data_IF_553408178952
#
_entry.id   IF_553408178952
#
_cell.length_a   1.000
_cell.length_b   1.000
_cell.length_c   1.000
_cell.angle_alpha   90.00
_cell.angle_beta   90.00
_cell.angle_gamma   90.00
#
_symmetry.space_group_name_H-M   'P 1'
#
loop_
_entity.id
_entity.type
_entity.pdbx_description
1 polymer ?
#
# COMPACT_ATOMS: atom_id res chain seq x y z
N UNK A 1 5.20 1.33 -40.87
CA UNK A 1 6.28 2.10 -39.84
C UNK A 1 5.34 2.08 -38.75
N UNK A 2 3.91 1.37 -38.53
CA UNK A 2 3.26 1.58 -37.14
C UNK A 2 3.08 0.78 -36.95
N UNK A 3 3.65 -0.99 -36.85
CA UNK A 3 2.62 -1.74 -35.96
C UNK A 3 4.20 -2.35 -35.46
N UNK A 4 5.73 -1.97 -35.66
CA UNK A 4 6.49 -2.03 -34.85
C UNK A 4 7.14 -1.58 -33.85
N UNK A 5 6.64 -0.16 -33.86
CA UNK A 5 6.42 0.49 -32.37
C UNK A 5 5.61 -0.56 -31.63
N UNK A 6 4.74 -0.73 -31.60
CA UNK A 6 4.35 -1.33 -30.51
C UNK A 6 4.85 -2.43 -29.63
N UNK A 7 6.07 -2.94 -30.19
CA UNK A 7 6.74 -3.97 -29.72
C UNK A 7 8.16 -3.62 -28.53
N UNK A 8 8.26 -2.37 -28.76
CA UNK A 8 9.14 -1.78 -27.69
C UNK A 8 8.46 -1.87 -26.45
N UNK A 9 9.26 -2.26 -25.38
CA UNK A 9 8.54 -3.16 -23.89
C UNK A 9 8.69 -1.82 -23.07
N UNK A 10 9.58 -0.58 -23.51
CA UNK A 10 10.06 0.85 -22.73
C UNK A 10 8.67 0.98 -22.93
N UNK A 11 8.32 1.54 -24.65
CA UNK A 11 7.30 2.29 -25.12
C UNK A 11 5.52 1.97 -24.58
N UNK A 12 5.81 0.48 -24.29
CA UNK A 12 4.46 -0.17 -23.95
C UNK A 12 4.45 0.25 -22.43
N UNK A 13 5.49 0.49 -21.32
CA UNK A 13 5.39 0.28 -19.95
C UNK A 13 5.10 2.23 -19.89
N UNK A 14 5.65 3.45 -20.95
CA UNK A 14 5.32 4.56 -20.67
C UNK A 14 4.10 4.62 -21.18
N UNK A 15 3.74 3.68 -21.54
CA UNK A 15 2.30 3.81 -22.64
C UNK A 15 1.27 3.09 -21.21
N UNK A 16 1.51 2.12 -20.59
CA UNK A 16 0.82 1.92 -19.50
C UNK A 16 0.41 2.66 -18.22
N UNK A 17 1.90 3.45 -18.05
CA UNK A 17 1.99 4.29 -16.83
C UNK A 17 0.79 5.62 -17.34
N UNK A 18 1.02 6.05 -18.30
CA UNK A 18 0.51 7.27 -18.63
C UNK A 18 -1.52 6.72 -18.52
N UNK A 19 -1.53 5.74 -19.16
CA UNK A 19 -3.52 5.09 -18.77
C UNK A 19 -3.56 5.41 -17.30
N UNK A 20 -2.52 4.56 -16.94
CA UNK A 20 -2.82 4.76 -15.17
C UNK A 20 -2.66 6.12 -14.59
N UNK A 21 -2.22 6.96 -15.12
CA UNK A 21 -1.82 8.14 -14.32
C UNK A 21 -3.26 9.32 -14.51
N UNK A 22 -3.68 9.08 -15.92
CA UNK A 22 -4.97 9.63 -15.94
C UNK A 22 -6.20 8.70 -15.66
N UNK A 23 -6.14 7.44 -15.43
CA UNK A 23 -7.48 7.10 -14.57
C UNK A 23 -7.43 7.40 -13.42
N UNK A 24 -6.18 7.78 -12.54
CA UNK A 24 -5.81 7.91 -10.99
C UNK A 24 -6.31 9.28 -10.85
N UNK A 25 -6.17 10.36 -11.76
CA UNK A 25 -6.66 11.74 -11.88
C UNK A 25 -8.39 11.69 -12.28
N UNK A 26 -8.90 10.98 -12.94
CA UNK A 26 -10.13 11.13 -13.43
C UNK A 26 -11.15 10.32 -12.15
N UNK A 27 -10.88 9.10 -11.63
CA UNK A 27 -11.14 8.59 -10.40
C UNK A 27 -10.84 9.34 -9.12
N UNK A 28 -10.33 10.31 -8.85
CA UNK A 28 -10.49 11.18 -8.02
C UNK A 28 -11.03 12.55 -8.13
N UNK A 29 -10.79 13.11 -9.65
CA UNK A 29 -12.22 13.98 -9.87
C UNK A 29 -13.68 13.61 -9.61
N UNK A 30 -13.93 12.22 -10.21
CA UNK A 30 -15.03 12.05 -11.04
C UNK A 30 -15.85 10.33 -9.97
N UNK A 31 -15.16 9.78 -9.41
CA UNK A 31 -15.33 8.89 -8.29
C UNK A 31 -15.74 7.50 -9.59
N UNK A 32 -15.43 6.67 -8.58
CA UNK A 32 -15.31 5.28 -9.14
C UNK A 32 -16.51 4.90 -10.27
N UNK A 33 -17.67 5.62 -10.13
CA UNK A 33 -18.73 5.20 -10.67
C UNK A 33 -18.97 5.93 -12.17
N UNK A 34 -18.34 7.28 -12.31
CA UNK A 34 -18.72 7.99 -13.62
C UNK A 34 -17.63 7.69 -14.59
N UNK A 35 -16.54 7.25 -14.21
CA UNK A 35 -15.00 7.33 -15.04
C UNK A 35 -15.55 5.99 -16.33
N UNK A 36 -15.95 6.27 -17.02
CA UNK A 36 -15.33 5.51 -18.42
C UNK A 36 -14.02 4.72 -19.06
N UNK A 37 -13.99 3.94 -20.14
CA UNK A 37 -12.49 3.34 -20.53
C UNK A 37 -12.62 4.80 -21.90
N UNK A 38 -13.65 5.11 -22.03
CA UNK A 38 -13.74 6.32 -23.22
C UNK A 38 -13.32 7.32 -22.83
N UNK A 39 -13.33 7.81 -21.09
CA UNK A 39 -12.74 8.87 -20.76
C UNK A 39 -11.50 9.01 -20.67
N UNK A 40 -10.67 7.65 -19.77
CA UNK A 40 -9.25 6.97 -19.54
C UNK A 40 -8.80 7.55 -21.27
N UNK A 41 -9.40 7.06 -22.16
CA UNK A 41 -8.55 6.81 -23.58
C UNK A 41 -8.55 8.04 -24.05
N UNK A 42 -9.41 9.08 -24.21
CA UNK A 42 -9.42 10.30 -24.25
C UNK A 42 -8.37 11.57 -23.85
N UNK A 43 -8.39 11.14 -22.03
CA UNK A 43 -7.61 12.03 -21.52
C UNK A 43 -6.11 11.29 -21.62
N UNK A 44 -5.55 10.23 -22.03
CA UNK A 44 -4.59 10.01 -22.41
C UNK A 44 -4.31 9.84 -23.99
N UNK A 45 -4.68 10.42 -24.94
CA UNK A 45 -5.12 11.00 -26.32
C UNK A 45 -4.85 9.57 -26.89
N UNK A 46 -5.25 8.33 -27.06
CA UNK A 46 -5.27 7.42 -27.25
C UNK A 46 -6.26 6.62 -27.72
N UNK A 47 -6.41 5.62 -28.49
CA UNK A 47 -7.45 4.78 -28.89
C UNK A 47 -8.09 4.28 -27.80
N UNK A 48 -9.26 3.47 -27.70
CA UNK A 48 -10.37 2.87 -26.62
C UNK A 48 -9.66 1.42 -26.57
N UNK A 49 -9.23 0.83 -27.95
CA UNK A 49 -8.41 -0.08 -28.43
C UNK A 49 -7.15 -0.75 -28.05
N UNK A 50 -6.37 1.02 -27.51
CA UNK A 50 -5.33 0.68 -27.16
C UNK A 50 -5.26 0.25 -25.45
N UNK A 51 -6.39 0.97 -25.00
CA UNK A 51 -6.57 0.61 -23.46
C UNK A 51 -6.50 -0.48 -23.03
N UNK A 52 -7.54 -1.47 -24.02
CA UNK A 52 -8.08 -3.05 -23.97
C UNK A 52 -6.92 -4.09 -24.79
N UNK A 53 -5.88 -2.95 -25.26
CA UNK A 53 -4.21 -3.75 -25.12
C UNK A 53 -3.81 -4.33 -23.71
N UNK A 54 -3.79 -3.43 -22.92
CA UNK A 54 -3.57 -3.63 -21.48
C UNK A 54 -4.45 -3.98 -20.38
N UNK A 55 -5.44 -3.25 -20.61
CA UNK A 55 -6.64 -4.30 -19.65
C UNK A 55 -7.82 -4.12 -20.32
N UNK A 56 -8.16 -5.68 -20.26
CA UNK A 56 -9.42 -6.45 -20.99
C UNK A 56 -11.00 -5.80 -20.18
N UNK A 57 -10.50 -5.29 -19.17
CA UNK A 57 -11.98 -4.72 -18.22
C UNK A 57 -12.03 -3.76 -17.39
N UNK A 58 -12.64 -2.16 -17.21
CA UNK A 58 -12.54 -1.53 -16.52
C UNK A 58 -11.98 -1.60 -15.39
N UNK A 59 -12.68 -2.81 -14.97
CA UNK A 59 -12.20 -3.25 -13.26
C UNK A 59 -10.76 -3.62 -13.51
N UNK A 60 -10.17 -4.20 -14.45
CA UNK A 60 -8.85 -4.41 -14.23
C UNK A 60 -7.99 -3.11 -14.55
N UNK A 61 -8.43 -2.49 -15.07
CA UNK A 61 -7.42 -1.20 -15.22
C UNK A 61 -7.81 -0.89 -14.01
N UNK A 62 -8.64 -0.38 -13.06
CA UNK A 62 -8.65 0.62 -11.88
C UNK A 62 -8.20 -0.14 -10.72
N UNK A 63 -8.43 -1.16 -10.74
CA UNK A 63 -7.62 -2.74 -9.66
C UNK A 63 -5.43 -1.87 -9.68
N UNK A 64 -5.69 -1.85 -11.31
CA UNK A 64 -4.00 -1.74 -11.91
C UNK A 64 -3.86 -0.51 -11.16
N UNK A 65 -4.85 0.12 -10.97
CA UNK A 65 -4.44 1.75 -10.41
C UNK A 65 -4.24 1.76 -8.62
N UNK A 66 -5.09 0.94 -8.11
CA UNK A 66 -4.96 0.90 -6.77
C UNK A 66 -3.53 -0.07 -6.26
N UNK A 67 -3.77 -1.25 -7.15
CA UNK A 67 -2.20 -1.82 -6.84
C UNK A 67 -1.19 -1.10 -6.87
N UNK A 68 -0.80 -0.18 -7.81
CA UNK A 68 0.37 1.00 -7.91
C UNK A 68 0.47 1.71 -7.04
N UNK A 69 -0.64 2.37 -6.19
CA UNK A 69 -0.43 3.14 -5.00
C UNK A 69 -0.02 2.14 -3.85
N UNK A 70 -0.63 0.86 -3.70
CA UNK A 70 0.29 -0.12 -2.61
C UNK A 70 1.57 -0.26 -2.49
N UNK A 71 1.57 -0.83 -4.08
CA UNK A 71 3.22 -0.97 -4.21
C UNK A 71 3.78 0.18 -3.76
N UNK A 72 3.76 1.43 -3.90
CA UNK A 72 4.08 2.80 -4.03
C UNK A 72 4.60 3.22 -2.48
N UNK A 73 3.72 2.78 -2.07
CA UNK A 73 3.50 2.70 -0.41
C UNK A 73 4.60 2.05 0.59
N UNK A 74 4.09 0.86 -0.11
CA UNK A 74 5.11 -0.47 0.53
C UNK A 74 6.94 -0.51 0.00
N UNK A 75 7.08 0.28 -1.02
CA UNK A 75 8.39 0.43 -1.40
C UNK A 75 8.45 1.95 -0.52
N UNK A 76 7.89 2.77 -0.47
CA UNK A 76 8.15 3.57 0.12
C UNK A 76 8.68 3.32 1.74
N UNK A 77 8.01 2.53 2.32
CA UNK A 77 7.88 1.91 3.81
C UNK A 77 9.89 1.07 3.35
N UNK A 78 9.74 -0.04 2.61
CA UNK A 78 10.68 -0.86 2.80
C UNK A 78 11.95 0.01 2.57
N UNK A 79 11.98 1.60 1.48
CA UNK A 79 13.03 2.25 1.66
C UNK A 79 13.49 2.69 3.45
N UNK A 80 12.45 3.16 3.45
CA UNK A 80 12.48 3.65 5.45
C UNK A 80 13.66 2.64 5.90
N UNK A 81 12.87 1.48 5.75
CA UNK A 81 13.80 0.27 6.68
C UNK A 81 14.90 0.03 6.47
N UNK A 82 15.33 0.12 5.13
CA UNK A 82 16.76 -0.23 4.71
C UNK A 82 17.16 0.99 5.20
N UNK A 83 17.13 2.88 5.47
CA UNK A 83 17.94 3.87 5.69
C UNK A 83 18.02 3.76 7.91
N UNK A 84 16.71 3.28 8.15
CA UNK A 84 16.73 3.37 9.54
C UNK A 84 16.27 1.79 9.88
N UNK A 85 17.48 0.60 10.41
CA UNK A 85 16.58 -0.55 11.11
C UNK A 85 15.82 -0.36 12.18
N UNK A 86 15.98 0.87 13.07
CA UNK A 86 15.00 1.26 14.03
C UNK A 86 13.65 1.38 13.49
N UNK A 87 13.15 1.32 12.27
CA UNK A 87 12.05 1.53 11.46
C UNK A 87 11.29 0.03 11.72
N UNK A 88 12.05 -1.25 11.97
CA UNK A 88 11.17 -2.36 11.88
C UNK A 88 10.67 -2.63 13.50
N UNK A 89 10.61 -1.34 14.16
CA UNK A 89 9.73 -1.36 15.68
C UNK A 89 8.28 -0.95 15.05
N UNK A 90 7.50 -1.77 15.84
CA UNK A 90 5.86 -1.01 15.50
C UNK A 90 5.97 0.25 15.69
N UNK A 91 6.00 0.81 16.27
CA UNK A 91 5.86 2.27 16.63
C UNK A 91 6.41 3.21 15.36
N UNK A 92 7.77 3.02 14.55
CA UNK A 92 8.39 3.61 13.90
C UNK A 92 7.78 3.10 12.28
N UNK A 93 7.58 1.69 12.24
CA UNK A 93 7.02 1.19 10.97
C UNK A 93 5.40 1.81 10.95
N UNK A 94 4.50 1.72 12.12
CA UNK A 94 3.62 2.82 11.61
C UNK A 94 3.88 4.14 11.53
N UNK A 95 4.44 4.51 11.74
CA UNK A 95 4.64 6.00 11.62
C UNK A 95 4.98 6.32 10.36
N UNK A 96 6.31 5.26 9.67
CA UNK A 96 6.47 5.51 8.14
C UNK A 96 5.45 4.70 7.51
N UNK A 97 4.54 3.80 7.44
CA UNK A 97 3.52 3.32 6.53
C UNK A 97 2.33 4.71 7.01
N UNK A 98 2.10 5.12 8.00
CA UNK A 98 1.11 6.23 8.03
C UNK A 98 1.66 7.13 6.79
N UNK A 99 2.82 7.58 7.38
CA UNK A 99 3.51 9.03 6.43
C UNK A 99 3.37 8.42 4.75
N UNK A 100 3.65 7.00 4.12
CA UNK A 100 3.41 6.75 2.85
C UNK A 100 2.30 6.22 2.52
N UNK A 101 0.84 6.44 3.27
CA UNK A 101 -0.41 6.24 2.50
C UNK A 101 -1.04 7.54 3.35
N UNK A 102 -1.18 8.90 3.62
CA UNK A 102 -1.76 9.59 4.27
C UNK A 102 -1.96 10.98 2.73
N UNK A 103 -1.17 10.80 2.09
CA UNK A 103 -1.50 11.74 1.15
C UNK A 103 -1.59 10.82 -0.15
N UNK A 104 -1.92 9.73 -0.07
CA UNK A 104 -2.44 8.93 -1.33
C UNK A 104 -4.09 8.77 -1.55
N UNK A 105 -5.03 9.51 -1.58
CA UNK A 105 -6.43 9.76 -1.27
C UNK A 105 -7.12 8.36 -1.96
N UNK A 106 -6.56 7.83 -3.32
CA UNK A 106 -6.97 6.60 -3.52
C UNK A 106 -6.93 5.65 -3.05
N UNK A 107 -5.52 5.19 -2.41
CA UNK A 107 -5.17 4.09 -1.43
C UNK A 107 -5.91 4.24 -0.14
N UNK A 108 -6.16 5.51 0.53
CA UNK A 108 -6.82 5.86 1.51
C UNK A 108 -8.06 4.96 1.27
N UNK A 109 -9.06 5.82 0.55
CA UNK A 109 -10.56 5.21 0.11
C UNK A 109 -10.22 3.82 -0.33
N UNK A 110 -9.24 2.85 -0.83
CA UNK A 110 -9.41 1.57 -1.01
C UNK A 110 -9.33 0.61 0.63
N UNK A 111 -8.59 1.54 1.35
CA UNK A 111 -7.97 0.92 2.35
C UNK A 111 -9.11 1.05 3.65
N UNK A 112 -9.80 2.01 3.75
CA UNK A 112 -10.58 2.67 4.51
C UNK A 112 -12.58 2.67 3.67
N UNK A 113 -11.94 1.16 2.72
CA UNK A 113 -13.32 0.70 1.75
C UNK A 113 -14.95 1.87 1.56
N UNK A 114 -13.68 2.76 1.27
CA UNK A 114 -15.28 4.33 0.46
C UNK A 114 -15.81 3.81 0.00
N UNK A 115 -17.36 3.81 -0.16
CA UNK A 115 -17.75 3.09 -1.36
C UNK A 115 -18.64 4.25 -2.72
N UNK A 116 -17.68 5.47 -2.39
CA UNK A 116 -18.11 6.82 -3.30
C UNK A 116 -17.16 6.08 -4.25
N UNK A 117 -15.37 5.95 -3.87
CA UNK A 117 -14.73 6.01 -4.46
C UNK A 117 -13.89 4.50 -5.17
N UNK A 118 -14.11 3.63 -4.24
CA UNK A 118 -13.91 2.40 -4.67
C UNK A 118 -15.08 1.38 -5.33
N UNK A 119 -16.37 1.86 -4.98
CA UNK A 119 -17.60 1.26 -5.54
C UNK A 119 -17.27 -0.46 -5.37
N UNK A 120 -17.06 -1.10 -6.67
CA UNK A 120 -17.40 -2.40 -6.92
C UNK A 120 -15.67 -2.90 -6.79
N UNK A 121 -14.66 -2.08 -6.54
CA UNK A 121 -13.55 -2.98 -6.35
C UNK A 121 -13.21 -3.77 -5.08
N UNK A 122 -14.26 -3.09 -3.87
CA UNK A 122 -14.35 -3.13 -2.73
C UNK A 122 -14.82 -4.34 -2.24
N UNK A 123 -16.05 -4.62 -3.61
CA UNK A 123 -16.91 -6.25 -3.49
C UNK A 123 -16.58 -6.81 -4.46
N UNK A 124 -15.51 -6.69 -4.73
CA UNK A 124 -14.80 -8.26 -5.51
C UNK A 124 -13.75 -8.44 -4.86
N UNK A 125 -13.85 -9.38 -3.40
CA UNK A 125 -13.03 -9.28 -2.73
C UNK A 125 -11.63 -9.99 -3.49
N UNK A 126 -10.30 -9.69 -3.17
CA UNK A 126 -9.17 -10.86 -3.58
C UNK A 126 -8.99 -11.41 -2.57
N UNK A 127 -9.19 -12.66 -2.18
CA UNK A 127 -8.73 -13.41 -1.36
C UNK A 127 -7.48 -13.58 -1.14
N UNK A 128 -7.04 -14.46 -2.13
CA UNK A 128 -5.59 -14.35 -2.21
C UNK A 128 -4.63 -13.19 -1.71
N UNK A 129 -4.81 -11.79 -2.30
CA UNK A 129 -4.05 -10.77 -2.06
C UNK A 129 -4.44 -10.68 -0.14
N UNK A 130 -5.71 -10.33 0.30
CA UNK A 130 -5.89 -10.35 1.55
C UNK A 130 -5.31 -11.25 2.13
N UNK A 131 -5.39 -12.74 2.17
CA UNK A 131 -4.44 -13.59 2.90
C UNK A 131 -3.08 -13.55 2.74
N UNK A 132 -2.33 -13.21 1.41
CA UNK A 132 -0.94 -12.86 1.37
C UNK A 132 -0.46 -11.29 2.42
N UNK A 133 -1.05 -10.47 2.56
CA UNK A 133 -1.38 -8.99 3.18
C UNK A 133 -1.39 -9.85 4.69
N UNK A 134 -2.95 -10.08 4.95
CA UNK A 134 -2.89 -10.97 6.79
C UNK A 134 -1.62 -11.73 7.17
N UNK A 135 -1.20 -12.56 6.21
CA UNK A 135 0.46 -13.31 6.38
C UNK A 135 1.33 -12.79 7.08
N UNK A 136 1.80 -11.63 6.24
CA UNK A 136 2.92 -10.88 5.97
C UNK A 136 2.98 -10.38 7.70
N UNK A 137 1.92 -9.52 7.93
CA UNK A 137 0.70 -8.94 8.85
C UNK A 137 1.47 -9.94 10.38
N UNK A 138 0.83 -10.81 10.29
CA UNK A 138 1.33 -11.42 10.82
C UNK A 138 2.36 -12.29 11.28
N UNK A 139 3.25 -12.56 10.38
CA UNK A 139 4.47 -13.31 10.42
C UNK A 139 5.68 -11.85 11.15
N UNK A 140 5.39 -10.42 10.84
CA UNK A 140 5.75 -9.38 10.78
C UNK A 140 5.94 -9.09 12.50
N UNK A 141 4.20 -8.97 12.70
CA UNK A 141 4.44 -9.07 14.38
C UNK A 141 5.12 -10.68 15.42
N UNK A 142 4.72 -11.83 14.76
CA UNK A 142 5.41 -12.87 14.90
C UNK A 142 6.73 -12.51 15.66
N UNK A 143 7.90 -12.11 14.68
CA UNK A 143 8.67 -11.98 14.67
C UNK A 143 9.14 -11.03 15.54
N UNK A 144 8.78 -9.76 15.33
CA UNK A 144 8.93 -8.78 16.62
C UNK A 144 8.29 -9.64 18.56
N UNK A 145 7.39 -10.82 18.22
CA UNK A 145 7.34 -11.29 19.62
C UNK A 145 8.49 -12.06 20.11
N UNK A 146 8.73 -12.52 19.52
CA UNK A 146 9.61 -13.82 19.29
C UNK A 146 11.32 -13.09 19.74
N UNK A 147 11.56 -11.63 19.63
CA UNK A 147 12.15 -11.09 19.82
C UNK A 147 12.39 -10.41 20.96
N UNK A 148 11.40 -10.36 21.46
CA UNK A 148 10.75 -9.98 22.73
C UNK A 148 10.42 -8.04 22.83
N UNK A 149 10.31 -7.58 21.53
CA UNK A 149 9.84 -6.54 21.21
C UNK A 149 8.19 -5.88 21.52
N UNK A 150 7.27 -7.18 21.86
CA UNK A 150 6.27 -6.80 21.55
C UNK A 150 5.82 -7.32 23.49
N UNK A 151 4.20 -6.44 23.72
CA UNK A 151 4.32 -7.01 25.32
C UNK A 151 3.73 -8.38 25.29
N UNK A 152 3.82 -9.14 26.16
CA UNK A 152 3.60 -10.92 26.54
C UNK A 152 2.28 -10.82 27.13
N UNK A 153 1.79 -9.70 27.60
CA UNK A 153 -0.14 -9.52 28.14
C UNK A 153 -0.87 -10.15 26.86
N UNK A 154 -0.59 -10.02 25.74
CA UNK A 154 -1.71 -10.57 24.73
C UNK A 154 -1.23 -11.45 23.16
N UNK A 155 -2.02 -12.41 22.83
CA UNK A 155 -1.73 -13.12 21.72
C UNK A 155 -1.12 -12.16 20.19
N UNK A 156 -0.08 -12.97 19.13
CA UNK A 156 0.01 -11.90 18.45
C UNK A 156 -1.41 -11.72 17.59
N UNK A 157 -2.38 -12.61 17.73
CA UNK A 157 -3.72 -12.08 16.51
C UNK A 157 -4.60 -10.96 17.76
N UNK A 158 -4.71 -11.43 19.20
CA UNK A 158 -4.97 -10.05 19.53
C UNK A 158 -3.89 -9.13 19.88
N UNK A 159 -2.88 -8.69 19.65
CA UNK A 159 -1.99 -7.64 19.06
C UNK A 159 -2.64 -7.11 17.36
N UNK A 160 -2.03 -8.07 17.09
CA UNK A 160 -2.61 -7.63 15.05
C UNK A 160 -4.26 -6.77 15.31
N UNK A 161 -5.32 -7.16 16.22
CA UNK A 161 -6.46 -6.54 15.91
C UNK A 161 -6.23 -5.73 16.48
N UNK A 162 -5.62 -5.57 18.11
CA UNK A 162 -5.80 -3.92 18.25
C UNK A 162 -5.11 -2.80 17.39
N UNK A 163 -3.89 -3.39 17.19
CA UNK A 163 -3.03 -2.74 16.35
C UNK A 163 -3.83 -2.05 14.85
N UNK A 164 -4.01 -3.13 13.93
CA UNK A 164 -5.37 -2.61 12.91
C UNK A 164 -6.23 -1.27 13.44
N UNK A 165 -6.85 -1.86 14.09
CA UNK A 165 -7.90 -0.84 14.83
C UNK A 165 -7.45 0.55 15.18
N UNK A 166 -6.30 0.77 16.02
CA UNK A 166 -5.79 1.87 16.08
C UNK A 166 -5.33 2.35 15.06
N UNK A 167 -4.72 1.67 14.18
CA UNK A 167 -3.93 2.31 12.76
C UNK A 167 -5.10 2.69 12.25
N UNK A 168 -5.86 2.42 11.71
CA UNK A 168 -7.23 2.50 10.83
C UNK A 168 -8.17 3.91 11.40
N UNK A 169 -8.22 3.91 12.92
CA UNK A 169 -8.71 4.99 13.78
C UNK A 169 -7.73 6.16 13.55
N UNK A 170 -6.56 6.32 13.24
CA UNK A 170 -5.84 7.22 12.95
C UNK A 170 -5.71 7.91 11.76
N UNK A 171 -6.35 7.01 10.29
CA UNK A 171 -6.08 7.16 9.50
C UNK A 171 -7.69 8.04 9.56
N UNK A 172 -8.87 7.65 9.70
CA UNK A 172 -9.90 8.06 9.67
C UNK A 172 -9.96 9.18 10.29
N UNK A 173 -9.66 10.00 11.51
CA UNK A 173 -9.70 10.54 12.24
C UNK A 173 -9.15 12.08 11.97
N UNK A 174 -8.21 12.00 10.28
CA UNK A 174 -7.67 12.80 9.44
C UNK A 174 -8.78 14.42 9.36
N UNK A 175 -8.93 15.13 10.04
CA UNK A 175 -9.39 16.86 10.30
C UNK A 175 -8.26 17.46 9.63
N UNK A 176 -8.91 19.05 9.20
CA UNK A 176 -8.27 20.43 8.91
C UNK A 176 -7.46 20.94 9.55
N UNK A 177 -7.21 20.45 11.00
CA UNK A 177 -6.39 21.02 12.01
C UNK A 177 -5.40 20.34 12.69
N UNK A 178 -4.83 19.00 12.12
CA UNK A 178 -3.66 18.61 12.91
C UNK A 178 -2.90 18.13 11.57
N UNK A 179 -1.82 18.55 11.61
CA UNK A 179 -0.54 18.52 10.39
C UNK A 179 -0.51 16.58 10.35
N UNK A 180 -0.25 16.37 9.39
CA UNK A 180 0.21 14.98 8.78
C UNK A 180 1.16 13.75 9.65
N UNK A 181 2.28 14.97 9.61
CA UNK A 181 3.35 14.50 10.83
C UNK A 181 3.20 14.07 12.21
N UNK A 182 2.00 15.75 12.75
CA UNK A 182 1.85 15.29 13.77
C UNK A 182 1.00 13.87 14.00
N UNK A 183 0.22 13.77 13.64
CA UNK A 183 -1.01 12.58 13.62
C UNK A 183 0.09 11.18 13.70
N UNK A 184 1.02 11.02 12.53
CA UNK A 184 2.03 10.18 12.39
C UNK A 184 3.16 10.05 13.75
N UNK A 185 3.25 10.99 14.35
CA UNK A 185 4.14 11.10 15.58
C UNK A 185 2.73 10.59 16.75
N UNK A 186 1.95 11.37 16.75
CA UNK A 186 1.12 10.70 18.04
C UNK A 186 0.35 8.96 17.52
N UNK A 187 0.31 8.58 16.67
CA UNK A 187 -0.26 7.17 15.97
C UNK A 187 1.43 6.29 16.69
N UNK A 188 2.47 7.05 16.29
CA UNK A 188 3.83 6.19 16.84
C UNK A 188 3.69 6.16 18.61
N UNK A 189 3.82 7.09 19.39
CA UNK A 189 3.60 7.23 20.60
C UNK A 189 2.52 6.45 21.09
N UNK A 190 1.13 6.77 20.68
CA UNK A 190 0.43 5.36 20.94
C UNK A 190 0.93 3.76 20.90
N UNK A 191 1.40 3.85 19.43
CA UNK A 191 1.84 2.23 19.18
C UNK A 191 2.54 1.52 20.56
N UNK A 192 3.37 3.01 20.72
CA UNK A 192 5.14 2.42 21.62
C UNK A 192 4.74 1.93 22.66
N UNK A 193 3.46 2.55 23.14
CA UNK A 193 3.07 2.36 24.86
C UNK A 193 1.75 1.36 24.58
N UNK A 194 1.36 1.18 23.85
CA UNK A 194 -0.05 0.42 24.05
C UNK A 194 0.92 -1.49 23.71
N UNK A 195 1.61 -1.43 22.48
CA UNK A 195 1.96 -2.65 22.23
C UNK A 195 3.61 -3.36 22.14
N UNK A 196 4.55 -2.08 22.26
CA UNK A 196 6.23 -2.20 22.69
C UNK A 196 6.47 -3.01 23.95
N UNK A 197 7.76 -3.50 24.40
CA UNK A 197 8.13 -2.89 25.60
C UNK A 197 9.09 -2.14 25.91
N UNK A 198 9.38 -1.76 27.29
CA UNK A 198 9.84 -0.34 27.39
C UNK A 198 11.92 -1.01 27.26
N UNK A 199 11.55 -2.23 27.15
CA UNK A 199 13.62 -2.75 27.42
C UNK A 199 14.64 -1.90 26.16
N UNK A 200 15.44 -2.06 26.27
CA UNK A 200 16.35 -1.60 25.62
C UNK A 200 16.71 -2.02 24.66
N UNK A 201 16.68 -2.18 23.29
CA UNK A 201 16.85 -3.03 22.01
C UNK A 201 18.27 -2.66 21.59
N UNK A 202 19.41 -3.96 21.81
CA UNK A 202 20.66 -4.09 20.86
C UNK A 202 20.86 -3.72 19.40
N UNK A 203 21.45 -2.82 18.91
CA UNK A 203 21.43 -2.60 17.75
C UNK A 203 21.50 -3.42 16.73
N UNK A 204 22.57 -4.87 17.09
CA UNK A 204 22.66 -5.87 16.41
C UNK A 204 21.21 -6.19 15.88
N UNK A 205 20.62 -6.71 17.30
CA UNK A 205 19.09 -7.36 17.64
C UNK A 205 18.32 -6.39 16.10
N UNK A 206 18.28 -4.90 16.16
CA UNK A 206 17.36 -4.29 15.72
C UNK A 206 18.13 -4.51 13.98
N UNK A 207 19.12 -4.67 13.95
CA UNK A 207 19.73 -4.99 12.29
C UNK A 207 19.03 -6.10 11.62
N UNK A 208 19.02 -7.20 12.21
CA UNK A 208 18.86 -8.46 11.95
C UNK A 208 17.09 -8.71 11.98
N UNK A 209 16.54 -8.13 12.81
CA UNK A 209 14.96 -8.01 12.66
C UNK A 209 14.31 -7.16 11.90
N UNK A 210 15.62 -6.07 11.23
CA UNK A 210 14.74 -5.35 10.39
C UNK A 210 15.49 -5.72 9.04
N UNK A 211 16.62 -6.90 8.93
CA UNK A 211 16.55 -7.31 7.61
C UNK A 211 15.32 -8.59 7.48
N UNK A 212 15.11 -9.04 7.89
CA UNK A 212 14.00 -10.09 8.16
C UNK A 212 13.16 -9.62 7.79
N UNK A 213 12.34 -7.89 7.97
CA UNK A 213 11.09 -7.64 7.59
C UNK A 213 11.63 -6.80 6.56
N UNK A 214 12.62 -6.49 5.88
CA UNK A 214 12.90 -6.56 4.37
C UNK A 214 12.21 -7.22 3.80
N UNK A 215 13.08 -8.35 4.01
CA UNK A 215 12.69 -9.64 3.35
C UNK A 215 11.11 -9.76 3.20
N UNK A 216 10.66 -10.02 4.25
CA UNK A 216 9.12 -10.05 4.21
C UNK A 216 7.78 -8.67 3.45
N UNK A 217 8.44 -8.04 3.47
CA UNK A 217 8.06 -6.76 2.85
C UNK A 217 8.17 -7.32 1.10
N UNK A 218 9.53 -7.39 1.25
CA UNK A 218 9.62 -7.84 -0.39
C UNK A 218 9.10 -8.82 -1.41
N UNK A 219 9.01 -9.92 -0.80
CA UNK A 219 7.98 -10.80 -1.16
C UNK A 219 7.01 -10.45 -1.16
N UNK A 220 5.87 -10.03 0.05
CA UNK A 220 5.09 -9.69 -0.67
C UNK A 220 4.79 -8.29 -1.61
N UNK A 221 5.45 -7.26 -1.89
CA UNK A 221 5.99 -6.18 -2.86
C UNK A 221 5.75 -7.26 -4.83
N UNK A 222 6.25 -8.20 -4.46
CA UNK A 222 7.21 -8.78 -5.33
C UNK A 222 5.84 -9.96 -5.91
N UNK A 223 4.95 -10.22 -5.14
CA UNK A 223 4.29 -11.20 -5.27
C UNK A 223 2.91 -10.65 -6.15
N UNK A 224 2.52 -9.50 -4.86
CA UNK A 224 1.69 -8.19 -5.52
C UNK A 224 1.93 -7.51 -6.71
N UNK A 225 3.59 -7.14 -7.38
CA UNK A 225 3.92 -7.00 -8.88
C UNK A 225 3.53 -8.07 -9.77
N UNK A 226 3.72 -9.07 -9.66
CA UNK A 226 3.38 -10.27 -10.53
C UNK A 226 2.04 -10.62 -10.88
N UNK A 227 1.15 -10.44 -9.86
CA UNK A 227 -0.45 -10.36 -9.83
C UNK A 227 -1.11 -9.37 -10.61
N UNK A 228 -0.61 -7.86 -10.25
CA UNK A 228 -0.96 -6.57 -10.59
C UNK A 228 -1.36 -6.55 -12.12
N UNK A 229 -0.34 -7.03 -13.04
CA UNK A 229 -0.56 -6.86 -14.48
C UNK A 229 0.30 -5.57 -14.59
N UNK A 230 1.19 -4.89 -14.14
CA UNK A 230 1.95 -3.41 -14.16
C UNK A 230 2.91 -4.01 -14.77
N UNK A 231 3.57 -2.97 -15.96
CA UNK A 231 4.63 -3.38 -17.13
C UNK A 231 6.12 -3.52 -16.17
N UNK A 232 6.70 -3.70 -15.89
CA UNK A 232 7.87 -3.22 -15.49
C UNK A 232 8.22 -2.06 -16.24
N UNK A 233 8.40 -1.04 -15.42
CA UNK A 233 9.48 0.22 -15.88
C UNK A 233 11.05 0.01 -16.60
#
# INVERSE_FOLDING_TARGET
MSAERLRDPRQRAERAARILDVAADLLLRHGYRRVTIDDVAAGAGIGKGTVYLHWKTREQLFGAVFAREVLRAMDELRQALREDPGACLLHRFARAYFLAIADRPLLLSFLLADPDLVGKLTSSPDPARDERHGTMARDYLGLLAEHGLLRDDMSVDELGYAYQATFEGFLRAGGASDGREQRADLLARTVRRAFETESAVPEATLRDVAAAVVALLSDLIDADRAESGIPEG
#
